data_IF_330326650043
#
_entry.id   IF_330326650043
#
_cell.length_a   1.000
_cell.length_b   1.000
_cell.length_c   1.000
_cell.angle_alpha   90.00
_cell.angle_beta   90.00
_cell.angle_gamma   90.00
#
_symmetry.space_group_name_H-M   'P 1'
#
loop_
_entity.id
_entity.type
_entity.pdbx_description
1 polymer ?
#
# COMPACT_ATOMS: atom_id res chain seq x y z
N UNK A 1 -7.96 1.98 -32.04
CA UNK A 1 -7.80 0.97 -31.95
C UNK A 1 -6.48 0.07 -31.20
N UNK A 2 -6.56 -0.24 -30.16
CA UNK A 2 -5.64 -1.25 -29.32
C UNK A 2 -4.17 -0.76 -29.00
N UNK A 3 -3.89 -0.43 -27.91
CA UNK A 3 -2.91 -0.89 -26.72
C UNK A 3 -3.58 -1.20 -25.65
N UNK A 4 -4.46 -2.45 -25.31
CA UNK A 4 -4.27 -3.34 -24.59
C UNK A 4 -3.12 -4.39 -24.68
N UNK A 5 -2.42 -4.70 -23.87
CA UNK A 5 -1.12 -5.59 -23.99
C UNK A 5 -0.01 -4.93 -23.10
N UNK A 6 0.57 -5.26 -21.82
CA UNK A 6 0.40 -6.54 -20.71
C UNK A 6 0.76 -5.75 -19.78
N UNK A 7 -0.08 -6.00 -18.66
CA UNK A 7 0.52 -6.31 -17.11
C UNK A 7 0.09 -7.19 -16.71
N UNK A 8 0.14 -8.60 -16.70
CA UNK A 8 -0.37 -9.65 -16.16
C UNK A 8 1.33 -10.56 -16.57
N UNK A 9 2.13 -10.57 -16.05
CA UNK A 9 3.15 -11.87 -15.52
C UNK A 9 4.07 -11.71 -14.52
N UNK A 10 3.58 -11.30 -13.13
CA UNK A 10 4.61 -11.56 -11.74
C UNK A 10 3.50 -12.28 -10.76
N UNK A 11 3.05 -12.48 -10.75
CA UNK A 11 1.76 -13.35 -9.84
C UNK A 11 1.50 -14.90 -9.79
N UNK A 12 2.39 -15.70 -10.60
CA UNK A 12 2.29 -16.81 -10.86
C UNK A 12 3.78 -17.64 -10.18
N UNK A 13 4.06 -17.92 -8.45
CA UNK A 13 5.13 -17.94 -7.90
C UNK A 13 5.61 -18.48 -6.77
N UNK A 14 4.20 -18.03 -5.44
CA UNK A 14 3.65 -17.95 -4.13
C UNK A 14 2.93 -18.74 -3.77
N UNK A 15 2.51 -20.01 -4.79
CA UNK A 15 1.57 -21.06 -4.57
C UNK A 15 2.07 -22.48 -4.33
N UNK A 16 2.64 -22.76 -3.02
CA UNK A 16 2.92 -23.89 -2.35
C UNK A 16 2.84 -23.65 -0.90
N UNK A 17 1.77 -24.53 -0.51
CA UNK A 17 1.54 -24.85 1.22
C UNK A 17 1.02 -23.26 2.13
N UNK A 18 -0.34 -23.61 2.47
CA UNK A 18 -0.98 -23.23 3.69
C UNK A 18 -1.84 -23.87 4.04
N UNK A 19 -1.77 -24.55 5.42
CA UNK A 19 -2.56 -25.77 5.91
C UNK A 19 -4.12 -25.18 5.85
N UNK A 20 -4.95 -25.72 5.17
CA UNK A 20 -6.41 -25.55 5.49
C UNK A 20 -6.94 -24.70 6.73
N UNK A 21 -5.95 -25.07 8.13
CA UNK A 21 -6.65 -24.57 9.25
C UNK A 21 -7.12 -22.88 9.03
N UNK A 22 -6.34 -22.23 8.43
CA UNK A 22 -6.39 -20.80 8.94
C UNK A 22 -7.38 -19.64 7.82
N UNK A 23 -8.28 -20.88 7.33
CA UNK A 23 -9.49 -20.38 6.52
C UNK A 23 -10.79 -19.72 7.55
N UNK A 24 -10.87 -20.13 8.78
CA UNK A 24 -11.52 -20.05 9.74
C UNK A 24 -11.81 -18.43 10.26
N UNK A 25 -10.37 -17.61 9.87
CA UNK A 25 -10.22 -16.18 10.59
C UNK A 25 -10.29 -15.28 9.11
N UNK A 26 -10.58 -16.26 8.12
CA UNK A 26 -10.91 -15.04 6.29
C UNK A 26 -12.15 -14.43 6.76
N UNK A 27 -13.12 -15.16 7.44
CA UNK A 27 -14.70 -14.27 7.62
C UNK A 27 -14.37 -13.06 8.44
N UNK A 28 -13.24 -12.50 8.96
CA UNK A 28 -13.01 -11.13 10.04
C UNK A 28 -12.63 -9.96 9.06
N UNK A 29 -12.80 -9.91 7.88
CA UNK A 29 -12.40 -8.60 7.36
C UNK A 29 -13.63 -8.36 6.58
N UNK A 30 -14.08 -7.91 8.06
CA UNK A 30 -15.43 -6.41 8.62
C UNK A 30 -15.18 -5.65 8.82
N UNK A 31 -13.87 -6.02 10.11
CA UNK A 31 -13.62 -4.85 10.67
C UNK A 31 -12.37 -4.19 10.12
N UNK A 32 -12.26 -2.93 10.41
CA UNK A 32 -11.15 -1.89 10.18
C UNK A 32 -9.73 -2.81 10.70
N UNK A 33 -8.69 -2.69 9.95
CA UNK A 33 -8.09 -3.34 9.76
C UNK A 33 -7.04 -3.21 11.19
N UNK A 34 -6.97 -3.58 12.14
CA UNK A 34 -6.23 -3.29 13.24
C UNK A 34 -5.06 -2.37 13.15
N UNK A 35 -4.60 -1.29 14.00
CA UNK A 35 -3.62 -0.08 13.81
C UNK A 35 -2.39 -0.31 13.59
N UNK A 36 -2.13 -1.66 14.41
CA UNK A 36 -0.57 -2.20 13.71
C UNK A 36 -0.15 -2.55 12.50
N UNK A 37 -1.23 -2.88 11.62
CA UNK A 37 -1.34 -3.50 10.41
C UNK A 37 -1.70 -1.88 9.26
N UNK A 38 -1.52 -1.48 10.03
CA UNK A 38 -2.05 -0.16 8.52
C UNK A 38 -0.80 1.02 9.35
N UNK A 39 -0.15 0.80 10.31
CA UNK A 39 1.12 1.55 10.92
C UNK A 39 2.14 0.83 9.61
N UNK A 40 2.41 -0.45 9.67
CA UNK A 40 3.09 -1.57 9.04
C UNK A 40 2.81 -1.24 7.10
N UNK A 41 1.85 -1.00 6.71
CA UNK A 41 1.22 -0.41 5.34
C UNK A 41 1.78 0.47 5.18
N UNK A 42 1.90 1.94 5.97
CA UNK A 42 2.53 3.24 5.92
C UNK A 42 3.54 3.00 5.78
N UNK A 43 4.57 2.35 6.79
CA UNK A 43 6.22 2.14 6.61
C UNK A 43 5.96 1.31 5.43
N UNK A 44 5.86 0.57 5.09
CA UNK A 44 6.20 0.16 3.83
C UNK A 44 5.80 0.71 2.55
N UNK A 45 4.67 1.74 2.27
CA UNK A 45 4.03 2.66 1.75
C UNK A 45 5.29 3.70 1.35
N UNK A 46 5.79 4.27 2.53
CA UNK A 46 6.76 5.23 2.73
C UNK A 46 8.30 4.82 2.25
N UNK A 47 8.86 3.22 2.61
CA UNK A 47 10.05 2.81 2.12
C UNK A 47 9.76 2.54 0.54
N UNK A 48 8.81 2.39 -0.50
CA UNK A 48 8.42 2.17 -1.93
C UNK A 48 9.14 3.27 -2.54
N UNK A 49 9.43 4.04 -1.88
CA UNK A 49 9.85 5.68 -2.82
C UNK A 49 11.26 5.79 -2.21
N UNK A 50 12.41 4.98 -2.94
CA UNK A 50 13.77 5.06 -2.40
C UNK A 50 14.14 6.10 -2.30
N UNK A 51 13.94 7.46 -3.23
CA UNK A 51 14.02 8.80 -2.96
C UNK A 51 13.76 9.38 -1.85
N UNK A 52 14.96 9.96 -0.86
CA UNK A 52 14.47 10.48 0.14
C UNK A 52 13.33 11.78 0.24
N UNK A 53 13.46 12.24 -0.84
CA UNK A 53 13.21 13.73 -1.09
C UNK A 53 11.11 13.42 -1.39
N UNK A 54 11.29 12.20 -1.83
CA UNK A 54 10.16 11.74 -2.14
C UNK A 54 9.11 10.90 -1.47
N UNK A 55 9.76 10.02 -0.50
CA UNK A 55 9.60 9.51 0.79
C UNK A 55 9.13 10.74 1.59
N UNK A 56 10.02 11.32 2.17
CA UNK A 56 9.22 12.60 3.03
C UNK A 56 8.32 13.35 2.71
N UNK A 57 8.25 13.60 1.51
CA UNK A 57 7.30 14.57 0.67
C UNK A 57 5.64 13.82 0.55
N UNK A 58 5.34 12.31 0.53
CA UNK A 58 4.82 10.96 0.95
C UNK A 58 4.57 11.06 2.31
N UNK A 59 5.50 11.24 3.05
CA UNK A 59 4.88 11.49 4.37
C UNK A 59 4.00 12.38 4.97
N UNK A 60 4.69 13.53 4.11
CA UNK A 60 4.13 14.97 4.70
C UNK A 60 2.61 15.14 4.43
N UNK A 61 2.59 14.32 3.16
CA UNK A 61 1.11 14.58 2.55
C UNK A 61 0.13 13.31 3.48
N UNK A 62 0.58 12.29 3.67
CA UNK A 62 -0.07 11.27 4.93
C UNK A 62 -0.83 11.82 6.08
N UNK A 63 0.48 12.54 6.67
CA UNK A 63 0.08 13.67 7.55
C UNK A 63 -0.87 14.93 7.76
N UNK A 64 -0.81 15.39 6.38
CA UNK A 64 -1.77 16.35 6.49
C UNK A 64 -3.02 15.80 6.09
N UNK A 65 -3.38 14.70 5.04
CA UNK A 65 -4.29 14.27 5.12
C UNK A 65 -5.26 13.68 5.92
N UNK A 66 -4.64 12.90 6.97
CA UNK A 66 -4.93 12.19 7.58
C UNK A 66 -5.65 13.92 8.88
N UNK A 67 -4.43 14.73 8.88
CA UNK A 67 -5.08 15.99 9.49
C UNK A 67 -4.98 15.75 11.26
N UNK A 68 -5.28 17.31 12.29
CA UNK A 68 -5.22 16.74 13.08
C UNK A 68 -5.97 15.87 14.71
N UNK A 69 -6.38 14.98 13.88
CA UNK A 69 -6.54 13.81 14.59
C UNK A 69 -5.75 12.87 15.13
N UNK A 70 -4.38 13.53 15.16
CA UNK A 70 -3.09 13.13 16.03
C UNK A 70 -3.53 12.91 17.79
N UNK A 71 -4.49 13.48 18.17
CA UNK A 71 -5.10 13.74 19.57
C UNK A 71 -4.94 12.63 20.28
N UNK A 72 -4.42 11.21 19.94
CA UNK A 72 -3.75 10.00 20.81
C UNK A 72 -2.67 10.80 21.30
N UNK A 73 -2.13 10.66 22.61
CA UNK A 73 -1.05 10.97 23.58
C UNK A 73 0.56 10.29 22.71
N UNK A 74 0.03 9.24 22.38
CA UNK A 74 1.18 8.61 21.07
C UNK A 74 0.97 8.98 19.53
N UNK A 75 0.70 10.14 19.22
CA UNK A 75 0.78 10.45 17.69
C UNK A 75 0.73 9.13 16.36
N UNK A 76 1.43 9.19 15.60
CA UNK A 76 2.08 8.31 14.45
C UNK A 76 2.31 7.05 15.16
N UNK A 77 2.74 7.02 16.95
CA UNK A 77 4.08 6.14 17.15
C UNK A 77 1.85 5.11 17.57
N UNK A 78 1.35 4.81 17.68
CA UNK A 78 -0.06 4.11 17.89
C UNK A 78 -0.62 3.32 16.91
N UNK A 79 -0.56 4.19 15.70
CA UNK A 79 -2.14 3.58 15.09
C UNK A 79 -1.50 3.98 13.77
N UNK A 80 -1.86 3.42 12.63
CA UNK A 80 -1.35 4.20 11.52
C UNK A 80 -2.34 5.02 10.93
N UNK A 81 -2.11 5.60 9.17
CA UNK A 81 -3.08 6.07 8.85
C UNK A 81 -4.07 5.85 8.52
N UNK A 82 -5.49 5.99 8.47
CA UNK A 82 -6.63 5.48 8.14
C UNK A 82 -5.85 4.99 6.41
N UNK A 83 -6.72 3.16 6.17
CA UNK A 83 -6.36 2.81 4.95
C UNK A 83 -6.68 4.06 3.80
N UNK A 84 -7.87 3.92 3.98
CA UNK A 84 -8.10 5.03 2.71
C UNK A 84 -7.89 6.23 2.38
N UNK A 85 -6.51 7.30 3.89
CA UNK A 85 -5.98 7.94 3.44
C UNK A 85 -4.76 8.03 2.43
N UNK A 86 -4.30 6.47 3.16
CA UNK A 86 -2.75 6.10 2.92
C UNK A 86 -3.22 5.81 1.21
N UNK A 87 -4.39 5.20 1.07
CA UNK A 87 -4.35 4.81 -0.11
C UNK A 87 -4.66 6.03 -1.34
N UNK A 88 -5.47 7.00 -1.10
CA UNK A 88 -5.29 7.94 -1.74
C UNK A 88 -4.00 8.57 -2.07
N UNK A 89 -3.16 8.65 -0.98
CA UNK A 89 -2.22 10.06 -1.29
C UNK A 89 -0.95 8.95 -1.67
N UNK A 90 -0.56 7.76 -1.90
CA UNK A 90 -0.57 6.67 -2.58
C UNK A 90 -0.57 6.97 -4.29
N UNK A 91 -1.76 6.92 -4.35
CA UNK A 91 -2.27 6.75 -5.89
C UNK A 91 -1.71 8.01 -6.37
N UNK A 92 -1.78 9.44 -5.86
CA UNK A 92 -1.85 10.69 -6.08
C UNK A 92 -0.21 11.27 -6.04
N UNK A 93 0.54 9.92 -5.83
CA UNK A 93 2.30 9.50 -6.10
C UNK A 93 2.39 8.77 -7.13
N UNK A 94 1.73 7.91 -7.54
CA UNK A 94 2.14 7.39 -8.45
C UNK A 94 1.35 8.23 -10.17
N UNK A 95 0.30 8.85 -9.87
CA UNK A 95 0.12 9.87 -10.90
C UNK A 95 0.75 10.83 -10.91
N UNK A 96 1.79 11.26 -10.24
CA UNK A 96 2.60 12.53 -10.54
C UNK A 96 3.92 11.77 -11.71
N UNK A 97 3.86 10.54 -11.50
CA UNK A 97 4.73 9.78 -12.50
C UNK A 97 4.31 9.22 -13.52
N UNK A 98 3.37 9.15 -13.89
CA UNK A 98 2.32 8.53 -14.60
C UNK A 98 2.08 9.81 -15.56
N UNK A 99 1.31 10.88 -14.81
CA UNK A 99 1.22 12.29 -16.09
C UNK A 99 2.43 12.96 -16.43
N UNK A 100 3.90 12.11 -15.89
CA UNK A 100 4.95 12.80 -16.57
C UNK A 100 5.55 11.62 -17.50
N UNK A 101 4.80 10.71 -18.05
CA UNK A 101 5.34 9.04 -18.77
C UNK A 101 6.54 8.85 -18.03
N UNK A 102 6.09 8.38 -16.79
CA UNK A 102 7.33 8.17 -15.70
C UNK A 102 6.45 6.33 -15.03
N UNK A 103 6.31 5.91 -15.99
CA UNK A 103 5.38 4.35 -16.08
C UNK A 103 6.28 3.28 -14.90
N UNK A 104 7.56 3.21 -15.52
CA UNK A 104 8.57 2.44 -15.00
C UNK A 104 9.29 2.89 -13.60
N UNK A 105 8.77 4.22 -13.25
CA UNK A 105 8.91 4.83 -11.80
C UNK A 105 7.77 4.09 -10.63
N UNK A 106 6.53 4.71 -11.69
CA UNK A 106 5.33 4.61 -10.67
C UNK A 106 5.23 2.36 -10.49
N UNK A 107 5.67 1.56 -11.69
CA UNK A 107 5.80 0.69 -11.83
C UNK A 107 7.36 0.06 -10.78
N UNK A 108 7.64 0.67 -10.45
CA UNK A 108 9.12 -0.01 -9.71
C UNK A 108 8.55 0.61 -8.25
N UNK A 109 8.04 1.51 -7.87
CA UNK A 109 7.27 2.21 -6.73
C UNK A 109 5.74 1.51 -6.13
N UNK A 110 5.26 0.62 -7.13
CA UNK A 110 4.63 -0.59 -6.61
C UNK A 110 4.93 -2.05 -5.81
N UNK A 111 6.16 -2.29 -7.46
CA UNK A 111 6.78 -3.72 -6.93
C UNK A 111 7.80 -2.99 -5.27
N UNK A 112 8.20 -2.01 -5.27
CA UNK A 112 8.75 -2.03 -3.63
C UNK A 112 7.82 -2.15 -3.04
N UNK A 113 6.70 -1.59 -3.04
CA UNK A 113 5.71 -1.36 -2.04
C UNK A 113 5.12 -2.75 -1.54
N UNK A 114 5.18 -3.51 -2.58
CA UNK A 114 4.79 -5.26 -2.43
C UNK A 114 5.67 -6.18 -1.65
N UNK A 115 7.24 -5.25 -2.22
CA UNK A 115 8.48 -6.37 -1.37
C UNK A 115 8.38 -5.70 0.16
N UNK A 116 8.35 -3.95 0.36
CA UNK A 116 8.30 -3.76 1.66
C UNK A 116 7.60 -4.19 2.75
N UNK A 117 6.03 -4.35 2.07
CA UNK A 117 4.91 -4.87 2.79
C UNK A 117 5.22 -6.33 3.17
N UNK A 118 5.90 -7.28 2.32
CA UNK A 118 6.38 -8.65 2.97
C UNK A 118 7.68 -8.73 4.00
N UNK A 119 7.79 -7.58 3.97
CA UNK A 119 9.52 -6.75 5.20
C UNK A 119 8.71 -7.82 6.09
N UNK A 120 9.84 -9.42 7.04
CA UNK A 120 9.38 -9.44 8.09
C UNK A 120 9.71 -8.57 9.38
N UNK A 121 10.08 -7.68 9.42
CA UNK A 121 10.13 -6.65 10.23
C UNK A 121 9.57 -5.85 10.69
N UNK A 122 8.14 -5.47 9.72
CA UNK A 122 6.81 -4.95 9.52
C UNK A 122 5.78 -6.01 8.98
N UNK A 123 5.25 -6.71 9.87
CA UNK A 123 4.30 -7.79 9.12
C UNK A 123 3.38 -7.27 8.54
N UNK A 124 3.03 -7.36 7.40
CA UNK A 124 1.56 -6.85 7.21
C UNK A 124 0.74 -8.43 6.52
N UNK A 125 -0.15 -8.33 6.73
CA UNK A 125 -1.15 -9.78 6.83
C UNK A 125 -0.99 -10.02 5.44
N UNK A 126 -0.62 -10.73 4.67
CA UNK A 126 -1.27 -10.59 3.06
C UNK A 126 -2.10 -10.67 2.04
N UNK A 127 -3.23 -10.92 2.94
CA UNK A 127 -4.57 -10.72 2.32
C UNK A 127 -4.89 -9.18 2.33
N UNK A 128 -4.79 -8.26 3.34
CA UNK A 128 -4.91 -6.82 3.59
C UNK A 128 -3.77 -6.10 2.73
N UNK A 129 -2.75 -6.73 2.44
CA UNK A 129 -1.36 -6.26 1.30
C UNK A 129 -2.09 -6.45 0.32
N UNK A 130 -2.52 -7.20 -0.20
CA UNK A 130 -2.97 -8.01 -2.18
C UNK A 130 -4.63 -6.88 -1.98
N UNK A 131 -4.85 -6.94 -0.62
CA UNK A 131 -6.59 -6.12 -1.19
C UNK A 131 -6.02 -4.36 -1.19
N UNK A 132 -5.37 -4.21 -0.53
CA UNK A 132 -4.32 -2.99 -0.83
C UNK A 132 -4.15 -2.30 -2.12
N UNK A 133 -3.38 -3.82 -2.40
CA UNK A 133 -2.69 -3.00 -4.06
C UNK A 133 -3.69 -2.77 -5.08
N UNK A 134 -4.69 -4.23 -4.75
CA UNK A 134 -5.77 -4.11 -5.69
C UNK A 134 -6.69 -2.81 -5.57
N UNK A 135 -6.91 -2.37 -4.59
CA UNK A 135 -7.78 -0.43 -4.69
C UNK A 135 -6.46 0.14 -5.47
N UNK A 136 -5.73 0.37 -5.02
CA UNK A 136 -4.54 1.05 -5.46
C UNK A 136 -4.64 1.42 -6.92
N UNK A 137 -3.91 -0.09 -7.92
CA UNK A 137 -4.50 -0.28 -9.24
C UNK A 137 -6.15 -0.19 -9.66
N UNK A 138 -7.26 -0.33 -9.21
CA UNK A 138 -8.12 -0.37 -9.33
C UNK A 138 -8.69 1.57 -9.50
N UNK A 139 -7.75 2.31 -8.52
CA UNK A 139 -8.02 3.77 -8.56
C UNK A 139 -7.35 4.47 -9.65
N UNK A 140 -6.24 3.81 -9.38
CA UNK A 140 -4.75 4.47 -11.34
C UNK A 140 -5.50 4.08 -12.41
N UNK A 141 -6.11 3.29 -12.53
CA UNK A 141 -7.16 2.62 -13.50
C UNK A 141 -8.47 3.92 -13.94
N UNK A 142 -8.76 4.37 -12.80
CA UNK A 142 -10.38 4.78 -12.87
C UNK A 142 -10.13 6.45 -13.83
N UNK A 143 -8.48 7.35 -13.19
CA UNK A 143 -8.43 8.48 -13.50
C UNK A 143 -8.13 8.47 -15.47
#
# INVERSE_FOLDING_TARGET
>A
MKALVVVATALVGLGLAAPAGEAADLLAVKRSPAPQHTDNLFKAAKASFREKAVSDSFYKRVKLSWGSNLIHACGFGCNGPPLAVLINEYVAFLNIYLSKGQDEKASDAMTQFALEGSNPDHPVVNELLWQTIIQISKKVNRM
#
